data_IF_936455654122
#
_entry.id   IF_936455654122
#
_cell.length_a   1.000
_cell.length_b   1.000
_cell.length_c   1.000
_cell.angle_alpha   90.00
_cell.angle_beta   90.00
_cell.angle_gamma   90.00
#
_symmetry.space_group_name_H-M   'P 1'
#
loop_
_entity.id
_entity.type
_entity.pdbx_description
1 polymer ?
#
# COMPACT_ATOMS: atom_id res chain seq x y z
N UNK A 1 21.54 -36.79 55.02
CA UNK A 1 22.71 -35.49 54.07
C UNK A 1 22.75 -36.18 53.38
N UNK A 2 22.78 -35.68 51.92
CA UNK A 2 23.50 -34.80 50.92
C UNK A 2 21.94 -34.66 49.75
N UNK A 3 21.26 -33.32 49.89
CA UNK A 3 20.56 -32.88 48.91
C UNK A 3 21.09 -32.58 47.49
N UNK A 4 20.45 -33.92 46.51
CA UNK A 4 21.31 -33.32 44.83
C UNK A 4 19.87 -32.50 44.62
N UNK A 5 20.70 -31.14 44.08
CA UNK A 5 20.15 -30.37 43.22
C UNK A 5 19.97 -30.52 42.02
N UNK A 6 18.59 -30.30 41.59
CA UNK A 6 18.56 -30.80 40.10
C UNK A 6 18.00 -29.24 39.72
N UNK A 7 18.71 -29.24 38.33
CA UNK A 7 19.08 -27.52 37.86
C UNK A 7 18.07 -28.04 36.55
N UNK A 8 16.91 -27.15 37.02
CA UNK A 8 15.56 -27.04 35.86
C UNK A 8 16.15 -26.06 35.27
N UNK A 9 16.66 -26.65 33.74
CA UNK A 9 16.64 -25.41 32.81
C UNK A 9 15.36 -25.11 32.42
N UNK A 10 14.76 -23.57 32.69
CA UNK A 10 13.83 -23.24 31.95
C UNK A 10 14.19 -22.08 30.54
N UNK A 11 13.35 -23.22 29.55
CA UNK A 11 13.16 -22.74 28.23
C UNK A 11 12.03 -21.73 27.90
N UNK A 12 12.51 -20.72 28.58
CA UNK A 12 11.70 -19.13 28.49
C UNK A 12 11.16 -19.42 26.63
N UNK A 13 9.64 -19.98 26.93
CA UNK A 13 9.38 -20.25 25.59
C UNK A 13 8.50 -19.01 25.04
N UNK A 14 8.46 -18.99 23.45
CA UNK A 14 7.58 -19.06 22.77
C UNK A 14 8.00 -17.35 22.24
N UNK A 15 9.08 -17.40 21.45
CA UNK A 15 8.82 -16.70 20.57
C UNK A 15 7.67 -17.02 19.24
N UNK A 16 6.64 -17.09 19.42
CA UNK A 16 5.47 -17.74 18.82
C UNK A 16 5.67 -15.83 17.66
N UNK A 17 6.17 -16.20 16.50
CA UNK A 17 6.43 -15.59 15.52
C UNK A 17 4.77 -15.74 14.78
N UNK A 18 4.10 -14.80 15.27
CA UNK A 18 2.67 -14.11 14.53
C UNK A 18 2.93 -13.71 13.00
N UNK A 19 3.03 -14.70 12.24
CA UNK A 19 2.68 -14.26 10.51
C UNK A 19 2.28 -15.38 10.09
N UNK A 20 0.80 -16.41 9.69
CA UNK A 20 0.10 -16.54 8.87
C UNK A 20 -0.79 -17.25 9.56
N UNK A 21 -2.12 -16.50 9.67
CA UNK A 21 -3.79 -16.86 9.75
C UNK A 21 -4.71 -15.37 10.00
N UNK A 22 -5.25 -14.81 9.59
CA UNK A 22 -6.17 -14.11 9.75
C UNK A 22 -5.65 -13.00 8.93
N UNK A 23 -6.55 -11.43 7.81
CA UNK A 23 -7.61 -12.81 7.53
C UNK A 23 -8.03 -11.62 6.07
N UNK A 24 -7.93 -12.63 5.17
CA UNK A 24 -8.40 -12.07 3.89
C UNK A 24 -10.17 -11.45 4.02
N UNK A 25 -10.24 -10.51 4.40
CA UNK A 25 -11.10 -9.40 4.70
C UNK A 25 -11.56 -8.38 5.51
N UNK A 26 -9.84 -7.93 6.30
CA UNK A 26 -10.16 -6.77 7.20
C UNK A 26 -10.11 -5.75 5.99
N UNK A 27 -11.28 -4.85 5.62
CA UNK A 27 -10.71 -3.51 5.05
C UNK A 27 -9.35 -2.61 5.57
N UNK A 28 -8.43 -2.39 4.34
CA UNK A 28 -7.74 -1.48 5.06
C UNK A 28 -7.89 -0.67 6.09
N UNK A 29 -7.26 0.23 6.67
CA UNK A 29 -7.92 2.04 7.48
C UNK A 29 -8.15 2.63 6.49
N UNK A 30 -9.47 3.76 6.65
CA UNK A 30 -9.06 5.07 5.60
C UNK A 30 -7.66 5.49 6.22
N UNK A 31 -7.38 5.89 4.53
CA UNK A 31 -6.33 6.96 4.86
C UNK A 31 -6.16 8.09 5.39
N UNK A 32 -6.00 8.74 6.91
CA UNK A 32 -6.29 9.99 7.34
C UNK A 32 -5.08 10.78 7.67
N UNK A 33 -4.97 12.06 7.86
CA UNK A 33 -3.98 13.09 8.51
C UNK A 33 -3.36 12.83 9.67
N UNK A 34 -4.36 11.62 10.65
CA UNK A 34 -3.30 11.67 11.97
C UNK A 34 -3.01 10.17 11.93
N UNK A 35 -3.04 9.45 10.76
CA UNK A 35 -2.63 8.19 10.80
C UNK A 35 -0.98 8.16 10.32
N UNK A 36 -0.13 7.63 11.13
CA UNK A 36 1.48 7.55 11.06
C UNK A 36 1.81 6.39 10.35
N UNK A 37 2.61 6.64 8.69
CA UNK A 37 3.21 5.90 8.26
C UNK A 37 4.20 5.85 7.99
N UNK A 38 5.18 4.82 8.17
CA UNK A 38 7.18 4.59 8.10
C UNK A 38 6.85 4.50 6.49
N UNK A 39 8.29 4.80 6.46
CA UNK A 39 8.70 4.68 4.79
C UNK A 39 8.18 3.59 4.37
N UNK A 40 8.16 4.04 2.92
CA UNK A 40 8.06 2.86 1.99
C UNK A 40 6.26 1.67 2.43
N UNK A 41 5.44 2.07 3.32
CA UNK A 41 4.23 1.79 3.54
C UNK A 41 3.66 2.07 2.44
N UNK A 42 3.78 0.91 1.80
CA UNK A 42 2.74 0.89 0.27
C UNK A 42 1.04 0.66 0.51
N UNK A 43 0.38 1.83 0.11
CA UNK A 43 -1.09 1.38 -0.47
C UNK A 43 -1.09 1.16 -1.70
N UNK A 44 -2.51 -0.28 -2.00
CA UNK A 44 -2.84 0.17 -3.28
C UNK A 44 -3.44 1.21 -3.66
N UNK A 45 -2.85 1.50 -5.43
CA UNK A 45 -3.62 2.64 -6.04
C UNK A 45 -2.85 4.14 -5.33
N UNK A 46 -2.36 4.15 -4.20
CA UNK A 46 -1.91 5.44 -3.75
C UNK A 46 -0.34 5.40 -3.71
N UNK A 47 0.49 4.32 -3.82
CA UNK A 47 1.84 4.10 -4.05
C UNK A 47 2.57 3.93 -2.39
N UNK A 48 3.90 4.51 -2.59
CA UNK A 48 4.77 4.29 -1.41
C UNK A 48 4.86 5.60 -0.63
N UNK A 49 4.51 5.82 0.52
CA UNK A 49 4.75 6.75 1.29
C UNK A 49 5.96 6.91 1.87
N UNK A 50 6.59 8.03 1.62
CA UNK A 50 8.03 8.78 2.12
C UNK A 50 7.67 9.83 3.24
N UNK A 51 7.63 9.51 4.36
CA UNK A 51 7.65 10.06 5.58
C UNK A 51 8.79 11.23 5.42
N UNK A 52 9.87 11.60 5.22
CA UNK A 52 10.38 13.29 5.04
C UNK A 52 9.59 13.83 4.21
N UNK A 53 8.67 13.71 3.21
CA UNK A 53 8.02 14.19 2.53
C UNK A 53 6.52 14.28 2.73
N UNK A 54 5.56 13.38 3.98
CA UNK A 54 4.84 13.78 4.14
C UNK A 54 3.70 13.14 3.10
N UNK A 55 4.08 12.43 2.23
CA UNK A 55 3.74 12.24 0.43
C UNK A 55 3.53 10.66 0.26
N UNK A 56 2.81 10.40 -0.73
CA UNK A 56 2.53 8.78 -1.52
C UNK A 56 3.33 9.52 -2.56
N UNK A 57 4.23 8.23 -3.38
CA UNK A 57 4.57 8.23 -4.85
C UNK A 57 4.78 6.71 -4.82
N UNK A 58 5.07 7.10 -6.87
CA UNK A 58 5.29 5.47 -7.58
C UNK A 58 6.10 4.27 -7.19
N UNK A 59 7.66 5.04 -6.84
CA UNK A 59 8.22 4.43 -6.56
C UNK A 59 8.89 4.44 -4.97
N UNK A 60 9.42 3.12 -4.76
CA UNK A 60 9.83 3.04 -3.09
C UNK A 60 10.81 4.19 -2.95
N UNK A 61 11.00 4.91 -1.77
CA UNK A 61 12.10 6.24 -1.02
C UNK A 61 13.54 5.65 -1.05
N UNK A 62 14.26 6.47 -1.66
CA UNK A 62 15.58 6.16 -2.48
C UNK A 62 15.69 5.19 -3.31
N UNK A 63 14.38 5.05 -4.14
CA UNK A 63 14.58 3.74 -5.35
C UNK A 63 15.82 4.14 -6.44
N UNK A 64 16.64 3.15 -6.45
CA UNK A 64 17.52 3.49 -7.80
C UNK A 64 17.47 2.99 -8.91
N UNK A 65 17.51 3.30 -10.01
CA UNK A 65 17.44 3.57 -11.64
C UNK A 65 18.51 3.20 -12.08
N UNK A 66 19.34 2.09 -12.43
CA UNK A 66 20.45 1.85 -13.20
C UNK A 66 20.51 2.38 -14.42
N UNK A 67 19.52 2.58 -15.01
CA UNK A 67 19.68 3.65 -16.41
C UNK A 67 19.77 4.82 -16.48
N UNK A 68 19.15 5.66 -15.42
CA UNK A 68 19.32 6.77 -15.03
C UNK A 68 20.74 7.33 -14.34
N UNK A 69 21.33 6.13 -13.67
CA UNK A 69 22.16 5.95 -12.66
C UNK A 69 21.67 7.30 -11.39
N UNK A 70 20.03 7.26 -11.17
CA UNK A 70 19.56 8.59 -10.20
C UNK A 70 19.00 7.91 -9.12
N UNK A 71 18.51 8.54 -7.98
CA UNK A 71 17.85 8.23 -7.21
C UNK A 71 16.47 8.86 -6.77
N UNK A 72 14.98 7.76 -7.00
CA UNK A 72 13.86 8.55 -7.02
C UNK A 72 13.91 8.76 -4.87
N UNK A 73 13.33 9.97 -5.10
CA UNK A 73 12.51 10.53 -3.45
C UNK A 73 11.37 11.72 -3.78
N UNK A 74 10.71 11.77 -2.89
CA UNK A 74 10.01 12.42 -3.04
C UNK A 74 9.08 13.62 -4.40
N UNK A 75 8.92 12.65 -5.08
CA UNK A 75 8.79 12.98 -6.13
C UNK A 75 9.87 13.15 -7.13
N UNK A 76 10.93 13.28 -7.02
CA UNK A 76 12.17 14.06 -8.29
C UNK A 76 13.11 12.73 -8.30
N UNK A 77 14.10 13.12 -8.78
CA UNK A 77 15.56 12.35 -9.30
C UNK A 77 16.59 13.10 -8.92
N UNK A 78 17.23 12.72 -8.23
CA UNK A 78 18.18 13.24 -8.02
C UNK A 78 19.76 12.26 -7.64
N UNK A 79 21.08 12.70 -7.64
CA UNK A 79 22.57 11.88 -8.53
C UNK A 79 23.00 11.01 -6.78
N UNK A 80 22.02 11.50 -5.64
CA UNK A 80 22.22 10.65 -4.29
C UNK A 80 21.02 10.38 -3.69
N UNK A 81 21.49 9.50 -2.89
CA UNK A 81 20.16 8.54 -1.77
C UNK A 81 19.76 10.28 -1.11
N UNK A 82 18.58 10.30 -0.57
CA UNK A 82 18.06 11.99 0.20
C UNK A 82 18.52 11.36 1.67
N UNK A 83 18.59 11.78 2.15
CA UNK A 83 19.11 11.63 4.12
C UNK A 83 18.36 12.38 4.47
N UNK A 84 17.33 11.62 5.51
CA UNK A 84 16.60 11.87 6.36
C UNK A 84 16.84 10.83 7.54
N UNK A 85 16.52 11.80 8.66
CA UNK A 85 16.43 10.16 10.13
C UNK A 85 14.75 9.89 10.07
N UNK A 86 13.95 11.07 9.51
CA UNK A 86 12.39 10.53 9.36
C UNK A 86 11.67 9.43 8.98
N UNK A 87 11.78 8.91 9.69
CA UNK A 87 11.38 7.21 8.91
C UNK A 87 9.59 7.40 9.34
N UNK A 88 8.90 8.07 10.28
CA UNK A 88 7.64 8.13 10.31
C UNK A 88 7.03 9.22 10.83
N UNK A 89 6.15 9.45 9.63
CA UNK A 89 4.94 10.58 9.84
C UNK A 89 3.71 10.86 9.89
N UNK A 90 2.67 11.50 9.84
CA UNK A 90 1.29 11.84 9.36
C UNK A 90 1.08 12.14 8.03
N UNK A 91 0.45 11.89 6.90
CA UNK A 91 0.51 12.97 5.49
C UNK A 91 -0.03 14.35 6.18
N UNK A 92 -0.15 15.67 4.92
CA UNK A 92 -1.10 16.36 4.72
C UNK A 92 -2.70 15.90 4.83
N UNK A 93 -3.02 16.74 5.38
CA UNK A 93 -4.68 16.37 5.66
C UNK A 93 -5.42 15.86 3.42
N UNK A 94 -4.43 16.78 2.63
CA UNK A 94 -4.95 16.91 1.31
C UNK A 94 -4.15 15.80 0.63
N UNK A 95 -2.80 15.44 1.28
CA UNK A 95 -2.47 13.85 0.90
C UNK A 95 -2.95 12.83 1.25
N UNK A 96 -3.53 12.78 2.23
CA UNK A 96 -4.48 11.78 2.95
C UNK A 96 -5.85 11.84 2.22
N UNK A 97 -6.43 13.27 1.77
CA UNK A 97 -7.66 13.12 1.10
C UNK A 97 -7.30 12.36 -0.48
N UNK A 98 -6.43 13.11 -1.16
CA UNK A 98 -6.11 12.35 -2.79
C UNK A 98 -6.03 10.84 -2.76
N UNK A 99 -4.75 10.69 -1.22
CA UNK A 99 -4.51 9.19 -1.40
C UNK A 99 -5.92 8.18 -1.18
N UNK A 100 -6.50 8.72 -0.43
CA UNK A 100 -7.83 7.56 0.07
C UNK A 100 -8.77 7.94 -1.34
N UNK A 101 -8.92 9.28 -2.28
CA UNK A 101 -9.67 8.90 -3.90
C UNK A 101 -8.61 7.90 -4.62
N UNK A 102 -7.30 7.91 -4.71
CA UNK A 102 -6.70 6.69 -5.90
C UNK A 102 -6.63 5.42 -5.17
N UNK A 103 -7.19 5.21 -3.97
CA UNK A 103 -7.27 3.66 -3.12
C UNK A 103 -7.98 2.99 -4.35
N UNK A 104 -7.55 1.75 -4.41
CA UNK A 104 -8.33 0.55 -5.32
C UNK A 104 -8.62 -0.27 -4.62
N UNK A 105 -8.39 -0.58 -3.14
CA UNK A 105 -8.15 -1.55 -2.10
C UNK A 105 -9.78 -1.69 -1.76
N UNK A 106 -10.25 0.01 -1.68
CA UNK A 106 -11.79 -0.05 -1.46
C UNK A 106 -13.11 -0.77 -2.20
N UNK A 107 -12.24 -1.40 -3.15
CA UNK A 107 -13.76 -1.97 -3.55
C UNK A 107 -14.61 -3.20 -2.79
N UNK A 108 -15.21 -2.69 -2.29
CA UNK A 108 -16.83 -3.90 -1.64
C UNK A 108 -17.60 -3.78 -3.19
N UNK A 109 -18.53 -5.03 -2.38
CA UNK A 109 -19.38 -6.08 -3.80
C UNK A 109 -20.12 -4.91 -4.42
N UNK A 110 -20.27 -3.90 -4.66
CA UNK A 110 -20.51 -2.99 -5.38
C UNK A 110 -20.03 -2.19 -6.48
N UNK A 111 -19.36 -2.85 -7.09
CA UNK A 111 -18.24 -2.99 -8.56
C UNK A 111 -19.88 -3.45 -9.45
N UNK A 112 -20.32 -1.81 -9.47
CA UNK A 112 -21.44 -1.80 -10.93
C UNK A 112 -20.42 -1.94 -11.59
N UNK A 113 -20.92 -3.20 -12.69
CA UNK A 113 -20.34 -3.49 -13.78
C UNK A 113 -19.84 -2.24 -14.81
N UNK A 114 -18.75 -1.63 -15.13
CA UNK A 114 -18.44 -1.04 -16.06
C UNK A 114 -19.18 -0.94 -16.75
N UNK A 115 -20.66 -0.05 -16.81
CA UNK A 115 -20.99 0.18 -18.38
C UNK A 115 -20.73 0.29 -19.29
N UNK A 116 -19.83 -1.09 -20.14
CA UNK A 116 -19.21 -0.55 -21.25
C UNK A 116 -20.55 0.05 -22.39
N UNK A 117 -20.68 1.24 -22.65
CA UNK A 117 -21.06 1.72 -23.41
C UNK A 117 -20.97 1.26 -24.63
N UNK A 118 -21.40 -0.34 -25.35
CA UNK A 118 -20.85 -0.84 -26.47
C UNK A 118 -21.79 0.19 -27.95
N UNK A 119 -21.29 0.63 -28.36
CA UNK A 119 -21.84 1.10 -29.47
C UNK A 119 -22.16 0.24 -30.77
N UNK A 120 -23.51 0.32 -31.45
CA UNK A 120 -23.35 -0.21 -32.28
C UNK A 120 -24.58 -0.87 -32.54
N UNK A 121 -25.49 -0.96 -32.37
CA UNK A 121 -26.86 -1.79 -32.79
C UNK A 121 -27.45 -0.68 -33.82
N UNK A 122 -26.62 -2.02 -35.15
CA UNK A 122 -27.55 -1.52 -36.55
C UNK A 122 -28.17 -2.56 -36.88
N UNK A 123 -29.23 -2.64 -36.59
CA UNK A 123 -29.99 -4.14 -37.29
C UNK A 123 -31.02 -3.53 -38.26
N UNK A 124 -30.82 -3.73 -39.52
CA UNK A 124 -31.34 -3.33 -40.89
C UNK A 124 -31.79 -4.87 -40.92
N UNK A 125 -33.45 -4.90 -40.79
CA UNK A 125 -34.44 -5.99 -41.55
C UNK A 125 -34.88 -5.11 -42.57
N UNK A 126 -34.68 -5.70 -43.45
CA UNK A 126 -35.06 -5.43 -44.93
C UNK A 126 -36.79 -6.59 -44.78
N UNK A 127 -37.05 -6.00 -44.97
CA UNK A 127 -38.58 -6.18 -44.69
C UNK A 127 -39.34 -6.25 -46.95
N UNK A 128 -39.02 -6.84 -47.80
CA UNK A 128 -39.00 -7.17 -49.63
C UNK A 128 -40.36 -8.22 -49.22
N UNK A 129 -41.53 -7.12 -49.40
CA UNK A 129 -42.79 -8.06 -49.49
C UNK A 129 -43.24 -7.09 -50.47
N UNK A 130 -43.57 -7.69 -51.97
CA UNK A 130 -45.28 -7.30 -52.98
C UNK A 130 -44.60 -8.03 -54.06
#
# INVERSE_FOLDING_TARGET
>A
MKRSRSVQRLLIGGFTAGLAAAAAGAAEPRITADQLYTNDTFIRGAGHYHAPFRAFFPLPYNHYDPQRQLYFYGGQWGPAPHRSIVNISAPSAEVARLAELARTDRAGPIAAPVARSGFGSTSRSHYSGS
#
